data_IF_387478936516
#
_entry.id   IF_387478936516
#
_cell.length_a   1.000
_cell.length_b   1.000
_cell.length_c   1.000
_cell.angle_alpha   90.00
_cell.angle_beta   90.00
_cell.angle_gamma   90.00
#
_symmetry.space_group_name_H-M   'P 1'
#
loop_
_entity.id
_entity.type
_entity.pdbx_description
1 polymer ?
#
# COMPACT_ATOMS: atom_id res chain seq x y z
N UNK A 1 -19.49 38.50 46.30
CA UNK A 1 -19.16 36.66 46.39
C UNK A 1 -19.89 35.84 45.73
N UNK A 2 -20.81 35.73 46.27
CA UNK A 2 -21.64 34.10 45.64
C UNK A 2 -21.33 34.21 43.84
N UNK A 3 -21.95 35.82 43.90
CA UNK A 3 -21.86 35.46 41.97
C UNK A 3 -20.78 35.52 41.30
N UNK A 4 -19.56 35.78 41.85
CA UNK A 4 -18.47 35.69 41.14
C UNK A 4 -18.30 34.45 41.06
N UNK A 5 -18.14 33.45 42.26
CA UNK A 5 -17.95 31.78 42.56
C UNK A 5 -18.99 31.08 41.25
N UNK A 6 -19.79 31.40 41.38
CA UNK A 6 -20.90 31.12 40.20
C UNK A 6 -20.62 30.89 39.07
N UNK A 7 -20.07 32.42 38.56
CA UNK A 7 -19.58 32.38 37.20
C UNK A 7 -18.30 31.50 36.73
N UNK A 8 -17.19 31.85 37.80
CA UNK A 8 -16.13 31.16 38.06
C UNK A 8 -16.39 29.10 37.47
N UNK A 9 -17.80 28.82 38.68
CA UNK A 9 -17.84 27.41 37.82
C UNK A 9 -18.03 26.94 36.93
N UNK A 10 -18.75 27.97 36.18
CA UNK A 10 -20.12 27.46 35.32
C UNK A 10 -18.86 27.76 33.82
N UNK A 11 -17.95 28.41 33.92
CA UNK A 11 -16.84 28.83 33.06
C UNK A 11 -16.23 26.90 33.02
N UNK A 12 -15.59 27.02 34.26
CA UNK A 12 -14.60 25.65 34.00
C UNK A 12 -15.66 24.26 33.73
N UNK A 13 -17.15 24.31 34.21
CA UNK A 13 -17.52 23.13 33.56
C UNK A 13 -17.58 23.22 32.08
N UNK A 14 -17.58 24.65 31.05
CA UNK A 14 -18.14 24.86 29.77
C UNK A 14 -16.35 24.58 29.63
N UNK A 15 -15.60 24.78 29.95
CA UNK A 15 -13.97 24.00 29.60
C UNK A 15 -13.69 22.82 29.55
N UNK A 16 -14.43 21.94 30.60
CA UNK A 16 -14.74 20.58 30.90
C UNK A 16 -15.28 20.12 29.61
N UNK A 17 -16.53 20.38 29.36
CA UNK A 17 -17.36 20.29 28.44
C UNK A 17 -17.02 20.28 27.23
N UNK A 18 -16.15 21.12 26.97
CA UNK A 18 -15.45 21.69 25.59
C UNK A 18 -13.84 20.46 25.56
N UNK A 19 -13.38 20.00 26.76
CA UNK A 19 -12.82 19.16 26.26
C UNK A 19 -13.17 17.56 26.25
N UNK A 20 -13.70 17.25 26.54
CA UNK A 20 -15.13 16.02 26.41
C UNK A 20 -15.51 15.91 24.87
N UNK A 21 -15.62 16.54 24.86
CA UNK A 21 -16.00 17.01 23.33
C UNK A 21 -15.14 16.60 22.03
N UNK A 22 -14.10 17.48 22.53
CA UNK A 22 -12.67 17.37 21.51
C UNK A 22 -12.34 16.05 21.84
N UNK A 23 -12.26 15.29 22.92
CA UNK A 23 -11.81 13.76 22.91
C UNK A 23 -12.64 12.85 22.65
N UNK A 24 -13.91 12.98 22.06
CA UNK A 24 -15.01 12.35 21.85
C UNK A 24 -15.20 12.33 20.01
N UNK A 25 -14.65 13.86 19.85
CA UNK A 25 -15.14 13.98 17.85
C UNK A 25 -13.94 13.11 17.50
N UNK A 26 -14.32 12.20 16.86
CA UNK A 26 -13.60 11.60 15.56
C UNK A 26 -12.61 12.52 14.76
N UNK A 27 -11.83 12.32 14.33
CA UNK A 27 -11.01 13.26 13.48
C UNK A 27 -11.42 12.72 12.09
N UNK A 28 -10.93 14.32 11.51
CA UNK A 28 -11.81 14.13 9.51
C UNK A 28 -10.98 12.93 9.17
N UNK A 29 -9.91 12.81 9.32
CA UNK A 29 -9.28 11.74 8.69
C UNK A 29 -9.79 10.22 9.15
N UNK A 30 -10.09 9.87 9.88
CA UNK A 30 -11.03 9.28 10.63
C UNK A 30 -12.04 8.79 9.99
N UNK A 31 -12.98 9.97 9.81
CA UNK A 31 -14.14 9.61 9.20
C UNK A 31 -14.25 9.51 7.81
N UNK A 32 -13.11 10.03 6.84
CA UNK A 32 -13.12 9.96 5.46
C UNK A 32 -12.08 8.65 4.76
N UNK A 33 -11.32 8.17 5.92
CA UNK A 33 -10.31 7.58 5.61
C UNK A 33 -10.60 6.07 4.72
N UNK A 34 -9.79 5.53 4.01
CA UNK A 34 -10.05 4.15 3.29
C UNK A 34 -10.43 3.27 4.22
N UNK A 35 -11.48 2.86 3.47
CA UNK A 35 -12.09 0.97 3.72
C UNK A 35 -11.13 -0.19 3.87
N UNK A 36 -10.65 0.03 4.73
CA UNK A 36 -9.59 -1.03 5.05
C UNK A 36 -9.85 -2.87 5.24
N UNK A 37 -9.37 -3.88 4.01
CA UNK A 37 -10.07 -4.80 3.65
C UNK A 37 -8.63 -5.67 3.89
N UNK A 38 -7.95 -6.42 5.00
CA UNK A 38 -6.88 -7.41 5.46
C UNK A 38 -7.10 -8.40 5.17
N UNK A 39 -5.70 -9.28 4.64
CA UNK A 39 -5.29 -10.32 4.39
C UNK A 39 -4.65 -10.82 4.15
N UNK A 40 -4.06 -11.76 3.81
CA UNK A 40 -2.40 -12.32 4.01
C UNK A 40 -1.76 -12.98 2.14
N UNK A 41 -0.78 -12.80 2.09
CA UNK A 41 0.36 -13.38 0.88
C UNK A 41 -0.36 -14.47 0.59
N UNK A 42 -0.83 -15.04 -0.20
CA UNK A 42 -1.43 -16.07 -1.08
C UNK A 42 -2.38 -16.37 -1.62
N UNK A 43 -3.90 -15.45 -0.67
CA UNK A 43 -4.73 -15.61 -0.54
C UNK A 43 -5.60 -14.30 -1.64
N UNK A 44 -6.83 -14.62 -1.64
CA UNK A 44 -7.09 -13.78 -2.62
C UNK A 44 -7.65 -12.32 -1.58
N UNK A 45 -7.55 -11.56 -1.68
CA UNK A 45 -8.02 -10.33 -0.35
C UNK A 45 -9.37 -9.48 -1.44
N UNK A 46 -10.28 -9.56 -1.17
CA UNK A 46 -11.43 -8.80 -1.99
C UNK A 46 -12.21 -7.44 -1.07
N UNK A 47 -11.79 -6.74 -1.72
CA UNK A 47 -12.50 -5.32 -1.32
C UNK A 47 -14.06 -5.28 -2.03
N UNK A 48 -14.74 -4.25 -2.19
CA UNK A 48 -15.73 -3.92 -2.59
C UNK A 48 -16.06 -3.63 -4.18
N UNK A 49 -14.59 -3.00 -4.12
CA UNK A 49 -14.93 -2.41 -6.10
C UNK A 49 -13.71 -3.23 -6.72
N UNK A 50 -13.10 -4.03 -6.06
CA UNK A 50 -11.66 -4.79 -6.49
C UNK A 50 -11.02 -6.05 -5.66
N UNK A 51 -10.56 -6.69 -6.20
CA UNK A 51 -9.74 -8.07 -5.53
C UNK A 51 -8.35 -8.04 -5.75
N UNK A 52 -7.43 -8.33 -5.21
CA UNK A 52 -6.24 -8.61 -5.25
C UNK A 52 -5.86 -9.63 -4.80
N UNK A 53 -4.18 -10.50 -5.02
CA UNK A 53 -4.03 -11.35 -4.73
C UNK A 53 -2.14 -11.01 -4.91
N UNK A 54 -1.56 -11.62 -3.67
CA UNK A 54 -0.05 -11.25 -4.04
C UNK A 54 0.09 -12.79 -4.13
N UNK A 55 1.01 -13.05 -5.33
CA UNK A 55 1.34 -14.77 -5.77
C UNK A 55 2.87 -15.06 -5.65
N UNK A 56 3.30 -13.82 -5.67
CA UNK A 56 5.37 -13.95 -5.60
C UNK A 56 5.61 -12.46 -5.44
N UNK A 57 6.48 -12.89 -4.09
CA UNK A 57 7.88 -11.61 -3.53
C UNK A 57 8.99 -12.41 -3.74
N UNK A 58 9.95 -11.33 -4.32
CA UNK A 58 10.96 -11.47 -4.79
C UNK A 58 12.36 -10.20 -4.23
N UNK A 59 13.12 -10.63 -3.77
CA UNK A 59 13.86 -9.47 -3.43
C UNK A 59 15.47 -9.62 -4.30
N UNK A 60 16.11 -8.63 -4.52
CA UNK A 60 17.42 -8.34 -5.29
C UNK A 60 18.19 -7.18 -4.57
N UNK A 61 19.44 -6.90 -4.81
CA UNK A 61 20.47 -5.67 -5.02
C UNK A 61 20.34 -5.37 -6.06
N UNK A 62 20.38 -6.07 -7.03
CA UNK A 62 20.20 -5.63 -8.58
C UNK A 62 19.04 -5.78 -9.12
N UNK A 63 18.37 -4.77 -10.04
CA UNK A 63 17.53 -5.33 -10.86
C UNK A 63 17.74 -5.44 -12.25
N UNK A 64 17.66 -6.35 -13.50
CA UNK A 64 17.82 -5.93 -14.88
C UNK A 64 16.21 -6.50 -15.66
N UNK A 65 16.19 -5.35 -16.45
CA UNK A 65 15.32 -6.07 -17.39
C UNK A 65 15.44 -5.02 -18.60
N UNK A 66 14.39 -5.23 -20.00
CA UNK A 66 14.56 -4.70 -20.88
C UNK A 66 13.60 -3.76 -20.52
N UNK A 67 14.05 -2.42 -21.40
CA UNK A 67 13.03 -1.62 -21.39
C UNK A 67 13.44 -0.41 -23.16
N UNK A 68 12.40 -0.30 -24.14
CA UNK A 68 12.76 0.24 -24.93
C UNK A 68 14.40 -0.68 -26.11
N UNK A 69 14.18 -1.92 -25.78
CA UNK A 69 15.04 -2.47 -26.46
C UNK A 69 16.49 -2.59 -25.74
N UNK A 70 16.79 -1.99 -25.09
CA UNK A 70 17.85 -1.70 -24.54
C UNK A 70 17.93 -2.49 -23.06
N UNK A 71 18.69 -3.34 -22.49
CA UNK A 71 18.98 -4.13 -21.37
C UNK A 71 19.10 -2.44 -20.45
N UNK A 72 18.51 -2.67 -19.28
CA UNK A 72 18.69 -1.62 -18.31
C UNK A 72 19.07 -2.55 -17.19
N UNK A 73 20.30 -2.25 -15.82
CA UNK A 73 20.32 -2.32 -15.19
C UNK A 73 20.69 -1.58 -13.84
N UNK A 74 19.65 -1.40 -12.53
CA UNK A 74 19.47 -0.61 -11.38
C UNK A 74 19.87 -1.43 -10.11
N UNK A 75 20.83 -0.87 -9.30
CA UNK A 75 22.09 -1.30 -8.04
C UNK A 75 20.60 -0.27 -7.15
N UNK A 76 20.99 -1.26 -5.90
CA UNK A 76 20.18 -0.39 -4.26
C UNK A 76 21.49 -0.27 -3.24
N UNK A 77 21.83 0.26 -2.66
CA UNK A 77 21.86 0.06 -0.91
C UNK A 77 21.10 -0.75 0.21
N UNK A 78 19.58 -0.67 -0.49
CA UNK A 78 18.97 -1.08 -0.04
C UNK A 78 18.76 -2.48 -0.34
N UNK A 79 17.61 -2.65 -0.87
CA UNK A 79 16.85 -4.18 -1.29
C UNK A 79 15.67 -3.38 -2.76
N UNK A 80 15.63 -4.15 -3.78
CA UNK A 80 14.17 -3.96 -4.72
C UNK A 80 13.65 -4.97 -4.31
N UNK A 81 12.34 -5.10 -3.94
CA UNK A 81 11.19 -6.13 -3.69
C UNK A 81 10.34 -5.71 -4.80
N UNK A 82 10.13 -6.86 -5.29
CA UNK A 82 9.50 -7.04 -6.28
C UNK A 82 8.09 -7.95 -6.10
N UNK A 83 6.42 -7.17 -5.84
CA UNK A 83 5.72 -7.83 -5.82
C UNK A 83 4.91 -8.21 -6.85
N UNK A 84 4.67 -9.45 -7.48
CA UNK A 84 3.57 -9.92 -8.06
C UNK A 84 1.99 -10.32 -7.56
N UNK A 85 1.31 -9.28 -8.37
CA UNK A 85 0.00 -8.91 -7.96
C UNK A 85 -0.97 -9.42 -8.93
N UNK A 86 -1.92 -10.23 -8.55
CA UNK A 86 -3.03 -10.90 -9.76
C UNK A 86 -4.31 -9.95 -8.63
N UNK A 87 -4.44 -9.49 -9.81
CA UNK A 87 -5.86 -8.06 -9.75
C UNK A 87 -7.36 -8.40 -10.25
N UNK A 88 -8.10 -8.51 -9.82
CA UNK A 88 -9.26 -8.18 -10.20
C UNK A 88 -10.24 -7.07 -10.25
N UNK A 89 -11.10 -6.36 -11.07
CA UNK A 89 -11.72 -5.65 -10.98
C UNK A 89 -13.92 -6.54 -10.31
N UNK A 90 -14.28 -5.87 -9.31
CA UNK A 90 -15.88 -6.46 -9.26
C UNK A 90 -16.85 -6.10 -9.78
N UNK A 91 -17.04 -4.69 -10.19
CA UNK A 91 -18.21 -4.20 -11.26
C UNK A 91 -18.08 -3.12 -12.21
N UNK A 92 -16.69 -2.44 -12.36
CA UNK A 92 -16.04 -1.60 -13.41
C UNK A 92 -14.90 -1.45 -13.27
N UNK A 93 -14.21 -1.52 -14.76
CA UNK A 93 -12.89 -1.20 -15.18
C UNK A 93 -12.33 -0.13 -13.78
N UNK A 94 -11.09 -0.07 -13.69
CA UNK A 94 -10.48 0.34 -12.88
C UNK A 94 -8.95 0.20 -13.01
N UNK A 95 -8.40 1.71 -12.89
CA UNK A 95 -6.45 1.70 -12.94
C UNK A 95 -6.55 0.91 -11.40
N UNK A 96 -5.39 0.37 -11.31
CA UNK A 96 -4.72 0.28 -9.40
C UNK A 96 -3.18 0.88 -9.60
N UNK A 97 -3.70 2.06 -9.05
CA UNK A 97 -2.44 3.41 -9.61
C UNK A 97 -1.37 3.74 -7.94
N UNK A 98 -1.99 3.04 -7.03
CA UNK A 98 -1.71 3.33 -5.94
C UNK A 98 -0.95 1.84 -4.88
N UNK A 99 0.16 2.10 -4.79
CA UNK A 99 0.81 1.07 -3.88
C UNK A 99 1.99 1.22 -3.13
N UNK A 100 1.56 0.95 -1.43
CA UNK A 100 2.81 1.13 -0.69
C UNK A 100 3.03 -0.24 -0.36
N UNK A 101 4.36 -0.24 0.76
CA UNK A 101 4.48 -1.69 1.42
C UNK A 101 4.92 -0.72 2.73
N UNK A 102 4.18 -1.09 3.64
CA UNK A 102 4.76 -0.79 5.14
C UNK A 102 5.85 -1.95 5.88
N UNK A 103 6.46 -1.19 6.25
CA UNK A 103 7.86 -2.58 6.33
C UNK A 103 8.07 -2.02 7.93
N UNK A 104 8.49 -2.96 8.49
CA UNK A 104 8.79 -3.73 9.98
C UNK A 104 9.08 -2.62 11.02
N UNK A 105 9.03 -0.66 10.25
CA UNK A 105 9.20 0.05 11.50
C UNK A 105 7.64 0.95 11.89
N UNK A 106 7.01 0.60 10.23
CA UNK A 106 5.71 0.74 10.31
C UNK A 106 5.93 2.02 9.34
N UNK A 107 6.95 2.29 8.60
CA UNK A 107 7.29 3.30 7.53
C UNK A 107 6.57 2.61 6.11
N UNK A 108 6.00 3.44 5.66
CA UNK A 108 5.06 3.53 4.67
C UNK A 108 6.33 3.70 3.09
N UNK A 109 6.30 2.82 2.14
CA UNK A 109 7.43 3.42 1.10
C UNK A 109 6.77 2.88 0.05
N UNK A 110 6.49 3.84 -1.15
CA UNK A 110 5.33 3.67 -2.58
C UNK A 110 6.43 2.92 -3.54
N UNK A 111 5.70 2.99 -4.81
CA UNK A 111 6.53 2.35 -5.82
C UNK A 111 7.43 2.64 -6.26
N UNK A 112 8.76 2.27 -6.91
CA UNK A 112 9.59 2.96 -6.88
C UNK A 112 9.88 3.88 -8.37
N UNK A 113 9.80 5.08 -8.44
CA UNK A 113 9.70 5.67 -9.73
C UNK A 113 11.47 5.64 -10.46
N UNK A 114 12.77 5.04 -10.24
CA UNK A 114 13.45 4.54 -10.54
C UNK A 114 13.50 3.33 -11.53
N UNK A 115 12.40 2.47 -11.71
CA UNK A 115 12.23 1.85 -12.68
C UNK A 115 11.55 2.10 -13.02
N UNK A 116 11.18 3.45 -13.87
CA UNK A 116 9.88 3.46 -15.01
C UNK A 116 10.32 2.91 -15.81
N UNK A 117 9.34 2.07 -16.70
CA UNK A 117 8.78 1.08 -18.13
C UNK A 117 9.53 -0.46 -17.58
N UNK A 118 9.25 -0.55 -16.55
CA UNK A 118 9.64 -2.10 -16.08
C UNK A 118 8.40 -2.85 -16.48
N UNK A 119 8.80 -3.76 -17.97
CA UNK A 119 7.91 -4.52 -18.13
C UNK A 119 6.80 -5.26 -17.11
N UNK A 120 5.49 -5.38 -17.43
CA UNK A 120 4.94 -6.01 -16.65
C UNK A 120 3.80 -5.46 -15.51
N UNK A 121 4.67 -3.96 -15.51
CA UNK A 121 4.03 -2.63 -14.62
C UNK A 121 2.68 -2.95 -14.32
N UNK A 122 1.70 -3.27 -12.98
CA UNK A 122 0.37 -3.61 -12.83
C UNK A 122 -0.21 -2.01 -12.53
N UNK A 123 0.82 -0.90 -12.12
CA UNK A 123 0.13 0.42 -12.37
C UNK A 123 -0.23 1.02 -13.93
N UNK A 124 0.22 0.20 -15.29
CA UNK A 124 0.38 0.72 -16.69
C UNK A 124 -1.09 -0.52 -16.79
N UNK A 125 -1.79 -1.64 -16.14
CA UNK A 125 -2.60 -2.13 -16.81
C UNK A 125 -3.89 -1.73 -16.05
N UNK A 126 -4.92 -1.96 -16.62
CA UNK A 126 -6.24 -1.86 -16.40
C UNK A 126 -7.02 -2.88 -15.86
N UNK A 127 -7.30 -3.07 -14.68
CA UNK A 127 -7.96 -4.11 -14.19
C UNK A 127 -9.86 -4.31 -14.78
N UNK A 128 -10.25 -5.02 -15.01
CA UNK A 128 -11.83 -5.46 -15.81
C UNK A 128 -12.62 -6.46 -15.04
N UNK A 129 -13.72 -5.97 -14.39
CA UNK A 129 -14.92 -7.09 -14.18
C UNK A 129 -14.43 -8.77 -14.70
N UNK A 130 -14.59 -9.66 -13.51
CA UNK A 130 -14.18 -11.27 -14.24
C UNK A 130 -13.01 -11.44 -15.01
N UNK A 131 -12.12 -10.53 -15.17
CA UNK A 131 -10.77 -10.90 -16.17
C UNK A 131 -9.52 -10.54 -14.91
N UNK A 132 -8.63 -11.60 -14.52
CA UNK A 132 -7.44 -11.15 -13.60
C UNK A 132 -6.53 -10.60 -14.34
N UNK A 133 -6.54 -9.87 -14.14
CA UNK A 133 -4.84 -8.99 -14.51
C UNK A 133 -3.59 -9.31 -14.05
N UNK A 134 -2.59 -9.87 -13.91
CA UNK A 134 -1.67 -10.01 -13.41
C UNK A 134 -0.83 -9.15 -13.55
N UNK A 135 0.29 -8.38 -12.55
CA UNK A 135 1.61 -7.26 -12.69
C UNK A 135 2.33 -7.42 -11.61
N UNK A 136 3.52 -6.55 -11.70
CA UNK A 136 4.27 -6.27 -10.65
C UNK A 136 4.25 -5.27 -9.78
N UNK A 137 4.63 -5.12 -9.19
CA UNK A 137 4.88 -3.62 -8.21
C UNK A 137 6.44 -3.49 -7.63
N UNK A 138 7.00 -2.51 -7.83
CA UNK A 138 8.59 -2.76 -7.63
C UNK A 138 8.66 -1.52 -6.55
N UNK A 139 9.39 -1.55 -5.33
CA UNK A 139 9.79 -1.26 -4.39
C UNK A 139 10.88 -1.01 -4.18
N UNK A 140 11.31 0.11 -3.62
CA UNK A 140 12.64 0.29 -2.97
C UNK A 140 13.17 0.72 -1.30
N UNK A 141 13.68 -0.21 -0.58
CA UNK A 141 13.62 -0.21 0.48
C UNK A 141 15.02 -0.84 1.53
N UNK A 142 14.91 0.35 2.87
CA UNK A 142 15.55 -0.50 3.45
C UNK A 142 15.80 -2.45 3.89
N UNK A 143 16.98 -3.05 3.69
CA UNK A 143 16.65 -4.45 4.11
C UNK A 143 16.10 -5.03 5.40
N UNK A 144 15.93 -4.02 6.21
CA UNK A 144 15.90 -4.18 7.82
C UNK A 144 14.53 -4.48 7.76
N UNK A 145 13.79 -3.44 6.56
CA UNK A 145 12.03 -3.13 6.83
C UNK A 145 11.51 -4.23 6.02
N UNK A 146 12.44 -5.32 5.28
CA UNK A 146 11.53 -6.50 5.23
C UNK A 146 11.14 -7.69 5.85
N UNK A 147 11.44 -7.59 7.61
CA UNK A 147 11.22 -8.54 7.99
C UNK A 147 9.49 -9.00 8.53
N UNK A 148 9.04 -7.71 8.25
CA UNK A 148 7.67 -7.54 8.38
C UNK A 148 7.08 -6.41 7.55
N UNK A 149 6.12 -6.87 6.80
CA UNK A 149 6.09 -6.22 6.25
C UNK A 149 4.07 -6.64 5.34
N UNK A 150 3.56 -5.57 5.08
CA UNK A 150 2.07 -5.47 4.33
C UNK A 150 2.21 -4.52 3.02
N UNK A 151 1.70 -5.01 1.98
CA UNK A 151 1.27 -4.66 0.75
C UNK A 151 -0.29 -3.46 0.97
N UNK A 152 -0.14 -2.23 0.68
CA UNK A 152 -1.12 -1.65 0.81
C UNK A 152 -1.56 -1.44 -0.83
N UNK A 153 -2.77 -1.75 -1.10
CA UNK A 153 -3.24 -1.84 -2.65
C UNK A 153 -4.53 -0.71 -2.54
N UNK A 154 -4.32 0.25 -3.75
CA UNK A 154 -5.75 0.96 -3.90
C UNK A 154 -5.74 1.16 -5.13
N UNK A 155 -6.63 2.19 -5.27
CA UNK A 155 -6.76 2.93 -6.77
C UNK A 155 -6.02 4.47 -7.08
N UNK A 156 -5.76 4.80 -5.50
CA UNK A 156 -5.24 5.99 -5.05
C UNK A 156 -4.56 6.08 -4.41
N UNK A 157 -3.19 7.30 -3.89
CA UNK A 157 -2.68 7.11 -2.44
C UNK A 157 -3.54 7.58 -1.84
N UNK A 158 -4.53 8.53 -1.75
CA UNK A 158 -4.95 9.20 -0.91
C UNK A 158 -6.59 8.86 -1.15
N UNK A 159 -6.88 7.13 -0.95
CA UNK A 159 -8.19 6.59 -0.88
C UNK A 159 -9.44 7.47 0.38
N UNK A 160 -10.20 8.39 -0.28
CA UNK A 160 -11.22 8.44 1.07
C UNK A 160 -12.36 8.08 0.63
N UNK A 161 -12.84 7.18 1.77
CA UNK A 161 -13.96 6.05 1.67
C UNK A 161 -14.28 5.28 0.50
N UNK A 162 -12.92 4.92 -0.49
CA UNK A 162 -12.38 4.26 -0.91
C UNK A 162 -11.89 3.08 -0.78
N UNK A 163 -11.68 1.86 -1.34
CA UNK A 163 -11.36 0.20 -0.77
C UNK A 163 -9.69 0.04 -0.94
N UNK A 164 -8.99 0.02 0.50
CA UNK A 164 -7.74 -0.35 0.24
C UNK A 164 -7.28 -1.56 0.77
N UNK A 165 -6.60 -2.72 0.31
CA UNK A 165 -6.35 -4.12 0.85
C UNK A 165 -5.13 -3.55 1.43
N UNK A 166 -4.89 -4.20 2.18
CA UNK A 166 -4.01 -4.59 3.52
C UNK A 166 -3.00 -6.03 3.28
N UNK A 167 -2.75 -6.32 2.63
CA UNK A 167 -2.16 -7.56 2.31
C UNK A 167 -0.78 -8.03 3.24
N UNK A 168 -1.17 -8.95 4.34
CA UNK A 168 0.41 -9.23 4.89
C UNK A 168 1.27 -9.83 4.22
N UNK A 169 2.38 -9.79 4.09
CA UNK A 169 3.95 -10.83 3.33
C UNK A 169 4.65 -11.56 4.46
N UNK A 170 4.68 -12.32 4.74
CA UNK A 170 4.96 -13.15 5.51
C UNK A 170 6.72 -13.25 4.43
N UNK A 171 7.83 -13.14 6.20
CA UNK A 171 9.53 -12.85 5.39
C UNK A 171 9.91 -14.06 5.04
N UNK A 172 9.90 -15.17 5.60
CA UNK A 172 9.94 -16.38 4.87
C UNK A 172 9.69 -16.94 3.77
N UNK A 173 8.56 -16.74 3.01
CA UNK A 173 8.00 -16.88 2.07
C UNK A 173 9.18 -15.82 0.60
N UNK A 174 9.85 -14.83 0.78
CA UNK A 174 10.38 -14.10 0.19
C UNK A 174 11.95 -14.30 -0.88
N UNK A 175 11.36 -15.00 -2.17
CA UNK A 175 12.68 -15.42 -2.73
C UNK A 175 13.72 -14.71 -2.68
N UNK A 176 14.83 -14.52 -2.09
CA UNK A 176 16.04 -13.67 -2.47
C UNK A 176 17.13 -14.15 -3.30
N UNK A 177 17.60 -12.99 -4.00
CA UNK A 177 18.51 -13.35 -4.93
C UNK A 177 19.73 -12.08 -5.64
N UNK A 178 20.47 -12.34 -5.75
CA UNK A 178 21.65 -11.64 -6.24
C UNK A 178 21.40 -10.22 -7.02
N UNK A 179 20.72 -10.62 -8.31
CA UNK A 179 20.25 -10.41 -9.31
C UNK A 179 18.78 -10.77 -9.81
N UNK A 180 17.75 -9.76 -9.84
CA UNK A 180 16.60 -10.44 -10.37
C UNK A 180 16.03 -10.03 -11.52
N UNK A 181 16.39 -10.53 -12.77
CA UNK A 181 15.81 -10.64 -13.78
C UNK A 181 14.25 -10.37 -14.25
N UNK A 182 13.82 -9.39 -14.54
CA UNK A 182 12.36 -9.11 -15.10
C UNK A 182 12.09 -9.85 -16.83
N UNK A 183 11.71 -10.16 -17.09
CA UNK A 183 10.87 -10.52 -18.44
C UNK A 183 10.52 -9.79 -18.81
N UNK A 184 9.88 -9.88 -20.31
CA UNK A 184 9.36 -9.18 -20.92
C UNK A 184 7.83 -9.13 -20.77
N UNK A 185 7.12 -10.20 -20.10
CA UNK A 185 5.96 -10.57 -19.37
C UNK A 185 5.87 -10.25 -18.02
N UNK A 186 6.74 -9.44 -17.43
CA UNK A 186 7.13 -9.05 -15.63
C UNK A 186 7.44 -10.15 -14.79
N UNK A 187 7.57 -11.19 -15.11
CA UNK A 187 7.45 -12.43 -14.35
C UNK A 187 9.31 -12.88 -14.12
#
# INVERSE_FOLDING_TARGET
MIRAVFYAALVALSVVVLIALKETTPSYAMLTGPIVTRGHAGETVSGRAFSGQVSQVRKAKVLSYESFGRKVERSTSGVWLVVTVDAAASTETLPLQAAAIVGASGRSYRQSTRVDGVPGALSTKTIQPGLPTSGIIVFELPEAETSRMSLLLARQYFPQLSDQLDIAIDADKIVSQAVLEIGNDGR
#
